data_IF_939606272641
#
_entry.id   IF_939606272641
#
_cell.length_a   1.000
_cell.length_b   1.000
_cell.length_c   1.000
_cell.angle_alpha   90.00
_cell.angle_beta   90.00
_cell.angle_gamma   90.00
#
_symmetry.space_group_name_H-M   'P 1'
#
loop_
_entity.id
_entity.type
_entity.pdbx_description
1 polymer ?
#
# COMPACT_ATOMS: atom_id res chain seq x y z
N UNK A 1 26.37 -11.48 0.57
CA UNK A 1 25.03 -9.97 0.44
C UNK A 1 23.77 -11.08 0.88
N UNK A 2 23.06 -10.83 1.77
CA UNK A 2 21.65 -12.09 2.06
C UNK A 2 20.72 -11.52 0.91
N UNK A 3 20.07 -12.34 0.47
CA UNK A 3 19.23 -12.25 -0.95
C UNK A 3 18.12 -12.12 -0.11
N UNK A 4 17.54 -10.82 -0.64
CA UNK A 4 16.24 -10.15 -0.11
C UNK A 4 15.49 -11.33 0.03
N UNK A 5 14.76 -11.40 0.93
CA UNK A 5 13.98 -12.44 1.78
C UNK A 5 12.37 -11.50 0.78
N UNK A 6 11.72 -12.61 0.07
CA UNK A 6 10.25 -12.09 -0.53
C UNK A 6 9.50 -11.43 0.27
N UNK A 7 8.90 -10.55 0.38
CA UNK A 7 8.32 -10.24 0.95
C UNK A 7 6.63 -10.68 1.32
N UNK A 8 6.46 -10.57 2.73
CA UNK A 8 4.99 -11.03 3.00
C UNK A 8 3.52 -10.18 2.90
N UNK A 9 3.48 -11.02 1.87
CA UNK A 9 1.82 -10.37 1.22
C UNK A 9 0.71 -10.58 2.03
N UNK A 10 -0.05 -9.49 2.54
CA UNK A 10 -1.25 -9.57 3.72
C UNK A 10 -2.47 -8.83 2.83
N UNK A 11 -3.73 -9.76 2.84
CA UNK A 11 -4.68 -9.18 2.07
C UNK A 11 -5.11 -7.98 3.23
N UNK A 12 -4.89 -6.62 3.18
CA UNK A 12 -5.37 -5.39 3.85
C UNK A 12 -7.29 -6.06 4.36
N UNK A 13 -7.79 -6.72 3.91
CA UNK A 13 -9.71 -6.53 4.35
C UNK A 13 -9.51 -8.09 4.40
N UNK A 14 -9.74 -8.76 5.51
CA UNK A 14 -10.52 -10.27 5.65
C UNK A 14 -11.63 -11.12 4.65
N UNK A 15 -12.29 -9.51 4.14
CA UNK A 15 -13.06 -10.02 2.84
C UNK A 15 -13.40 -9.20 2.03
N UNK A 16 -14.45 -8.97 1.03
CA UNK A 16 -14.71 -8.25 0.04
C UNK A 16 -14.75 -6.32 1.19
N UNK A 17 -13.46 -5.90 0.21
CA UNK A 17 -13.39 -4.19 0.80
C UNK A 17 -14.72 -3.34 0.47
N UNK A 18 -14.46 -2.39 1.75
CA UNK A 18 -15.90 -1.92 1.76
C UNK A 18 -15.83 -0.52 0.35
N UNK A 19 -16.64 0.29 -0.26
CA UNK A 19 -16.63 0.58 -1.01
C UNK A 19 -16.64 -0.70 -2.46
N UNK A 20 -16.29 -1.64 -2.30
CA UNK A 20 -16.49 -2.40 -3.75
C UNK A 20 -17.27 -1.70 -4.71
N UNK A 21 -16.42 -1.83 -6.14
CA UNK A 21 -16.86 -1.93 -7.43
C UNK A 21 -17.29 -2.99 -7.87
N UNK A 22 -17.73 -3.38 -8.57
CA UNK A 22 -18.31 -4.97 -9.26
C UNK A 22 -16.68 -5.06 -10.40
N UNK A 23 -16.51 -6.14 -10.40
CA UNK A 23 -14.96 -6.22 -11.11
C UNK A 23 -15.64 -6.07 -12.90
N UNK A 24 -14.44 -5.14 -13.22
CA UNK A 24 -15.21 -5.11 -14.78
C UNK A 24 -13.49 -5.73 -15.74
N UNK A 25 -12.32 -5.71 -15.17
CA UNK A 25 -10.92 -6.35 -15.54
C UNK A 25 -10.68 -7.37 -14.94
N UNK A 26 -9.38 -7.94 -15.16
CA UNK A 26 -8.72 -8.48 -13.90
C UNK A 26 -7.09 -7.71 -13.83
N UNK A 27 -6.85 -7.48 -12.82
CA UNK A 27 -5.52 -6.78 -12.20
C UNK A 27 -4.36 -7.39 -13.06
N UNK A 28 -3.77 -6.32 -13.97
CA UNK A 28 -2.88 -6.05 -14.76
C UNK A 28 -1.74 -5.73 -14.55
N UNK A 29 -0.52 -6.59 -14.58
CA UNK A 29 0.94 -6.52 -14.29
C UNK A 29 1.49 -6.22 -15.74
N UNK A 30 2.04 -5.01 -15.54
CA UNK A 30 3.14 -5.15 -16.52
C UNK A 30 4.45 -4.51 -16.28
N UNK A 31 5.47 -5.44 -16.80
CA UNK A 31 6.36 -5.92 -17.08
C UNK A 31 7.39 -4.25 -17.22
N UNK A 32 8.15 -3.95 -17.55
CA UNK A 32 8.98 -2.54 -18.34
C UNK A 32 10.54 -3.24 -17.82
N UNK A 33 11.33 -2.32 -18.95
CA UNK A 33 12.64 -3.13 -19.11
C UNK A 33 12.98 -2.15 -17.90
N UNK A 34 14.14 -2.88 -16.92
CA UNK A 34 14.72 -2.43 -15.66
C UNK A 34 15.58 -0.94 -16.18
N UNK A 35 15.72 0.18 -15.15
CA UNK A 35 16.29 1.18 -15.77
C UNK A 35 17.41 1.16 -15.70
N UNK A 36 18.62 2.17 -16.57
CA UNK A 36 19.37 2.05 -16.50
C UNK A 36 20.60 2.60 -15.21
N UNK A 37 20.95 1.39 -14.51
CA UNK A 37 21.74 1.62 -13.29
C UNK A 37 20.74 1.17 -11.73
N UNK A 38 19.40 1.06 -12.57
CA UNK A 38 18.68 0.45 -10.90
C UNK A 38 18.21 -0.68 -11.86
N UNK A 39 18.86 -2.20 -11.50
CA UNK A 39 18.84 -3.10 -11.71
C UNK A 39 17.87 -4.14 -10.74
N UNK A 40 16.75 -4.74 -11.34
CA UNK A 40 15.77 -5.66 -10.62
C UNK A 40 14.71 -5.32 -11.41
N UNK A 41 13.31 -5.62 -10.77
CA UNK A 41 11.89 -5.64 -11.33
C UNK A 41 11.38 -4.41 -11.73
N UNK A 42 10.42 -3.95 -12.64
CA UNK A 42 10.10 -2.22 -12.96
C UNK A 42 8.47 -2.81 -13.41
N UNK A 43 7.99 -3.57 -12.27
CA UNK A 43 6.61 -3.71 -12.92
C UNK A 43 5.48 -2.27 -12.28
N UNK A 44 4.19 -2.11 -13.44
CA UNK A 44 3.18 -1.17 -12.76
C UNK A 44 2.14 -2.40 -12.85
N UNK A 45 1.52 -2.46 -11.75
CA UNK A 45 -0.07 -3.25 -11.27
C UNK A 45 -1.35 -1.97 -11.55
N UNK A 46 -2.03 -2.62 -12.50
CA UNK A 46 -2.93 -1.21 -12.79
C UNK A 46 -4.51 -2.48 -12.89
N UNK A 47 -5.15 -1.56 -11.97
CA UNK A 47 -6.75 -2.45 -11.88
C UNK A 47 -6.71 -3.42 -10.24
N UNK A 48 -6.15 -2.77 -9.64
CA UNK A 48 -5.53 -3.41 -8.12
C UNK A 48 -7.12 -3.13 -7.60
N UNK A 49 -7.81 -4.64 -7.20
CA UNK A 49 -9.34 -4.82 -6.50
C UNK A 49 -8.92 -5.09 -5.80
N UNK A 50 -8.36 -6.27 -5.19
CA UNK A 50 -7.78 -6.58 -3.68
C UNK A 50 -6.97 -5.93 -3.34
N UNK A 51 -6.84 -4.65 -2.80
CA UNK A 51 -5.64 -4.10 -1.58
C UNK A 51 -4.84 -5.30 -0.61
N UNK A 52 -3.61 -5.24 -0.70
CA UNK A 52 -2.42 -5.81 0.18
C UNK A 52 -1.44 -5.13 0.64
N UNK A 53 -0.92 -5.66 1.72
CA UNK A 53 0.51 -5.38 2.29
C UNK A 53 1.17 -6.08 2.24
N UNK A 54 2.43 -5.64 1.48
CA UNK A 54 3.57 -6.04 1.13
C UNK A 54 5.11 -6.40 2.36
N UNK A 55 5.14 -6.72 3.72
CA UNK A 55 6.21 -6.28 4.18
C UNK A 55 7.43 -6.98 4.17
N UNK A 56 8.43 -5.95 4.01
CA UNK A 56 9.80 -5.99 3.60
C UNK A 56 10.35 -5.90 5.28
N UNK A 57 10.60 -7.38 6.14
CA UNK A 57 11.40 -7.57 7.41
C UNK A 57 12.97 -6.69 7.25
N UNK A 58 13.26 -6.06 8.40
CA UNK A 58 14.96 -6.38 8.47
C UNK A 58 15.42 -7.29 9.51
N UNK A 59 16.42 -8.08 8.90
CA UNK A 59 17.58 -8.97 9.68
C UNK A 59 18.00 -8.42 11.18
N UNK A 60 17.70 -6.88 11.56
CA UNK A 60 18.42 -5.92 12.25
C UNK A 60 16.92 -4.99 12.38
N UNK A 61 16.07 -5.44 12.82
CA UNK A 61 14.90 -4.41 13.15
C UNK A 61 15.17 -3.03 13.93
N UNK A 62 14.73 -1.78 14.18
CA UNK A 62 15.55 -0.84 14.98
C UNK A 62 13.95 -0.21 15.45
N UNK A 63 13.05 -1.20 15.23
CA UNK A 63 11.70 -0.71 16.24
C UNK A 63 10.72 0.05 15.15
N UNK A 64 11.21 0.60 14.14
CA UNK A 64 10.81 1.56 13.05
C UNK A 64 9.71 0.74 11.95
N UNK A 65 8.72 1.25 11.66
CA UNK A 65 8.30 1.27 10.55
C UNK A 65 7.99 2.22 9.54
N UNK A 66 7.61 2.02 8.30
CA UNK A 66 7.48 2.89 7.07
C UNK A 66 6.95 2.27 6.51
N UNK A 67 4.99 2.60 5.92
CA UNK A 67 4.16 2.13 4.91
C UNK A 67 4.84 2.97 3.26
N UNK A 68 4.70 2.64 2.34
CA UNK A 68 4.90 2.67 1.33
C UNK A 68 3.47 2.70 0.30
N UNK A 69 3.44 3.85 -0.20
CA UNK A 69 1.95 4.24 -0.91
C UNK A 69 2.42 4.76 -2.68
N UNK A 70 2.80 3.94 -3.10
CA UNK A 70 3.67 4.11 -4.64
C UNK A 70 2.33 4.96 -5.57
N UNK A 71 3.02 5.65 -6.35
CA UNK A 71 2.29 6.40 -7.34
C UNK A 71 1.86 5.73 -8.65
N UNK A 72 1.12 6.82 -9.35
CA UNK A 72 0.58 6.39 -10.39
C UNK A 72 -0.61 6.98 -10.55
N UNK A 73 -1.08 8.05 -10.25
CA UNK A 73 -2.00 8.39 -10.82
C UNK A 73 -3.52 8.53 -10.64
N UNK A 74 -3.40 7.21 -8.89
CA UNK A 74 -4.52 6.34 -9.26
C UNK A 74 -4.94 5.38 -10.25
N UNK A 75 -4.64 4.95 -11.29
CA UNK A 75 -5.02 4.10 -12.29
C UNK A 75 -4.13 3.20 -12.30
N UNK A 76 -2.77 2.98 -11.83
CA UNK A 76 -1.94 2.46 -11.35
C UNK A 76 -1.18 2.13 -10.58
N UNK A 77 -0.29 1.10 -10.11
CA UNK A 77 0.94 1.60 -9.03
C UNK A 77 2.13 1.62 -9.46
N UNK A 78 3.41 1.95 -9.40
CA UNK A 78 4.25 1.69 -9.94
C UNK A 78 5.18 1.24 -8.82
N UNK A 79 4.30 -0.32 -8.83
CA UNK A 79 4.71 -1.16 -7.43
C UNK A 79 6.31 -1.69 -7.10
N UNK A 80 7.16 -1.34 -7.97
CA UNK A 80 8.33 -1.52 -7.65
C UNK A 80 9.46 -0.29 -7.49
N UNK A 81 9.65 0.48 -8.68
CA UNK A 81 10.40 1.84 -8.42
C UNK A 81 9.86 2.88 -7.27
N UNK A 82 8.67 2.75 -6.79
CA UNK A 82 8.26 3.52 -5.95
C UNK A 82 7.39 2.62 -4.85
N UNK A 83 7.38 1.51 -4.47
CA UNK A 83 7.18 0.75 -3.52
C UNK A 83 8.21 -1.10 -3.34
N UNK A 84 8.16 -1.61 -3.88
CA UNK A 84 9.36 -2.92 -3.49
C UNK A 84 10.86 -2.56 -3.39
N UNK A 85 11.57 -1.75 -4.10
CA UNK A 85 12.59 -1.14 -4.45
C UNK A 85 13.13 0.14 -3.03
N UNK A 86 12.25 0.81 -2.51
CA UNK A 86 12.02 1.91 -1.33
C UNK A 86 11.93 0.70 -0.37
N UNK A 87 10.87 0.13 -0.27
CA UNK A 87 11.24 -0.80 0.71
C UNK A 87 12.26 -1.57 1.48
N UNK A 88 12.62 -2.30 0.23
CA UNK A 88 13.98 -3.01 -0.03
C UNK A 88 15.10 -2.31 0.88
N UNK A 89 15.17 -0.89 0.22
CA UNK A 89 16.38 0.24 0.87
C UNK A 89 16.27 0.51 2.40
N UNK A 90 14.58 0.64 2.93
CA UNK A 90 14.17 0.79 4.44
C UNK A 90 14.95 -0.55 5.08
N UNK A 91 14.70 -1.65 4.40
CA UNK A 91 14.79 -2.99 5.62
C UNK A 91 16.13 -3.19 5.31
N UNK A 92 17.09 -2.58 4.71
CA UNK A 92 18.72 -2.63 4.91
C UNK A 92 18.86 -1.85 5.89
N UNK A 93 18.38 -0.86 5.92
CA UNK A 93 18.51 0.65 6.93
C UNK A 93 18.19 0.11 8.85
N UNK A 94 17.52 -0.98 8.99
CA UNK A 94 17.00 -1.11 10.34
C UNK A 94 14.99 -1.16 9.89
N UNK A 95 14.63 -0.37 9.39
CA UNK A 95 13.20 -0.39 8.98
C UNK A 95 12.67 -1.04 8.42
N UNK A 96 11.73 -1.66 9.30
CA UNK A 96 10.30 -2.37 8.57
C UNK A 96 9.69 -1.99 7.37
N UNK A 97 9.51 -2.16 6.47
CA UNK A 97 8.61 -1.36 5.45
C UNK A 97 7.82 -2.20 4.49
N UNK A 98 6.61 -1.76 4.50
CA UNK A 98 6.14 -2.66 4.03
C UNK A 98 4.62 -1.53 2.93
N UNK A 99 4.59 -2.33 1.32
CA UNK A 99 4.58 -1.66 0.36
C UNK A 99 2.70 -1.83 0.34
N UNK A 100 1.90 -0.45 0.31
CA UNK A 100 0.44 -0.63 0.52
C UNK A 100 0.05 -0.59 -1.27
N UNK A 101 -0.70 -2.03 -1.53
CA UNK A 101 -1.25 -2.39 -3.16
C UNK A 101 -2.72 -1.48 -3.16
N UNK A 102 -2.32 -0.57 -2.50
CA UNK A 102 -3.88 0.21 -2.40
C UNK A 102 -4.99 0.29 -3.75
N UNK A 103 -6.14 0.22 -3.85
CA UNK A 103 -7.53 -0.14 -4.82
C UNK A 103 -7.10 1.29 -5.87
N UNK A 104 -7.00 1.02 -6.95
CA UNK A 104 -7.30 1.92 -8.28
C UNK A 104 -8.04 2.07 -9.08
N UNK A 105 -8.83 3.15 -9.66
CA UNK A 105 -9.90 3.67 -10.28
C UNK A 105 -9.97 2.73 -11.60
N UNK A 106 -11.30 2.29 -11.45
CA UNK A 106 -11.43 0.91 -12.90
C UNK A 106 -11.21 1.74 -13.96
N UNK A 107 -10.60 0.92 -15.46
CA UNK A 107 -10.87 1.37 -16.99
C UNK A 107 -12.01 2.16 -16.92
N UNK A 108 -13.03 1.22 -16.33
CA UNK A 108 -14.43 2.24 -17.27
C UNK A 108 -14.56 3.19 -16.39
N UNK A 109 -14.56 3.05 -15.24
CA UNK A 109 -14.38 4.58 -14.37
C UNK A 109 -13.88 5.55 -15.03
N UNK A 110 -12.42 5.44 -15.75
CA UNK A 110 -11.76 6.59 -15.96
C UNK A 110 -11.88 7.85 -16.44
N UNK A 111 -12.39 8.82 -16.59
CA UNK A 111 -13.10 10.01 -17.62
C UNK A 111 -12.00 11.12 -17.29
N UNK A 112 -11.55 11.09 -19.00
CA UNK A 112 -10.52 11.98 -19.39
C UNK A 112 -10.90 13.67 -19.27
N UNK A 113 -10.04 14.11 -18.49
CA UNK A 113 -10.00 15.19 -18.39
C UNK A 113 -11.27 15.99 -17.46
N UNK A 114 -11.51 14.41 -16.50
CA UNK A 114 -12.93 15.07 -15.26
C UNK A 114 -11.99 14.46 -14.15
N UNK A 115 -12.56 14.59 -12.94
CA UNK A 115 -11.93 14.60 -11.79
C UNK A 115 -11.86 12.83 -11.47
N UNK A 116 -11.37 12.05 -10.61
CA UNK A 116 -11.74 11.10 -10.42
C UNK A 116 -13.32 11.15 -9.32
N UNK A 117 -14.18 9.86 -9.97
CA UNK A 117 -15.39 9.76 -8.63
C UNK A 117 -15.11 9.51 -7.63
N UNK A 118 -15.61 10.59 -6.30
CA UNK A 118 -15.40 10.50 -5.29
C UNK A 118 -14.80 9.17 -4.70
N UNK A 119 -16.43 8.24 -4.93
CA UNK A 119 -16.38 7.13 -4.30
C UNK A 119 -15.41 6.12 -4.19
N UNK A 120 -14.86 6.42 -5.45
CA UNK A 120 -13.51 5.37 -5.93
C UNK A 120 -12.28 6.19 -4.57
N UNK A 121 -12.32 7.64 -4.68
CA UNK A 121 -11.26 8.07 -3.40
C UNK A 121 -11.50 7.74 -2.61
N UNK A 122 -12.50 7.76 -2.14
CA UNK A 122 -12.93 6.78 -0.47
C UNK A 122 -12.83 5.53 -0.25
N UNK A 123 -13.19 4.47 -1.49
CA UNK A 123 -12.33 3.12 -1.52
C UNK A 123 -10.72 3.38 -1.07
N UNK A 124 -9.66 4.34 -2.15
CA UNK A 124 -8.70 4.05 -1.68
C UNK A 124 -7.83 4.74 -0.43
N UNK A 125 -8.88 6.14 -0.20
CA UNK A 125 -8.57 6.70 1.69
C UNK A 125 -8.75 5.37 2.84
N UNK A 126 -9.33 4.66 2.46
CA UNK A 126 -10.39 3.89 3.36
C UNK A 126 -9.34 2.15 3.48
N UNK A 127 -8.24 2.26 2.15
CA UNK A 127 -7.30 0.64 1.80
C UNK A 127 -6.42 1.84 2.76
N UNK A 128 -5.64 3.08 2.66
CA UNK A 128 -4.48 4.03 3.20
C UNK A 128 -4.81 3.84 4.90
N UNK A 129 -5.71 4.18 4.92
CA UNK A 129 -6.34 4.27 6.67
C UNK A 129 -6.30 2.44 7.39
N UNK A 130 -6.39 1.55 6.56
CA UNK A 130 -6.87 0.17 6.90
C UNK A 130 -5.09 -0.53 7.16
N UNK A 131 -4.19 0.24 5.72
CA UNK A 131 -2.85 -0.06 6.04
C UNK A 131 -2.07 -0.08 7.47
N UNK A 132 -2.30 1.74 7.86
CA UNK A 132 -1.82 1.97 8.59
C UNK A 132 -2.13 1.06 10.35
N UNK A 133 -3.59 1.13 10.49
CA UNK A 133 -4.19 0.06 11.39
C UNK A 133 -4.13 -1.26 11.97
N UNK A 134 -3.77 -2.28 10.05
CA UNK A 134 -3.11 -2.93 10.34
C UNK A 134 -1.58 -3.83 10.54
N UNK A 135 -0.95 -2.38 10.22
CA UNK A 135 0.22 -2.33 10.63
C UNK A 135 0.34 -2.28 12.33
N UNK A 136 -0.66 -1.08 12.62
CA UNK A 136 -0.53 -1.57 14.33
C UNK A 136 -0.36 -2.29 15.02
N UNK A 137 -2.29 -3.27 14.45
CA UNK A 137 -2.31 -4.53 15.13
C UNK A 137 -1.39 -5.34 14.80
N UNK A 138 -0.28 -5.68 14.04
CA UNK A 138 0.36 -6.74 13.67
C UNK A 138 1.63 -5.85 14.16
N UNK A 139 2.43 -4.74 14.89
CA UNK A 139 3.75 -4.54 14.79
C UNK A 139 4.34 -5.36 15.83
N UNK A 140 3.50 -5.58 17.01
CA UNK A 140 4.05 -6.67 17.82
C UNK A 140 5.36 -8.08 17.01
N UNK A 141 4.40 -8.94 15.69
CA UNK A 141 5.07 -9.57 14.96
C UNK A 141 6.32 -9.42 14.47
N UNK A 142 6.96 -8.21 14.01
CA UNK A 142 7.67 -7.63 13.74
C UNK A 142 8.73 -6.76 14.73
N UNK A 143 8.91 -6.76 15.62
CA UNK A 143 9.17 -5.79 16.57
C UNK A 143 9.21 -4.10 16.87
N UNK A 144 8.27 -3.86 16.40
CA UNK A 144 7.82 -2.39 15.93
C UNK A 144 7.63 -1.92 17.05
N UNK A 145 7.76 -0.54 17.46
CA UNK A 145 6.88 0.09 19.06
C UNK A 145 5.65 1.28 17.43
N UNK A 146 4.69 0.92 18.40
CA UNK A 146 3.01 1.71 17.56
C UNK A 146 3.15 3.04 17.81
N UNK A 147 4.64 3.27 18.01
CA UNK A 147 4.83 4.97 18.24
C UNK A 147 5.69 5.21 16.75
N UNK A 148 6.45 3.98 16.62
CA UNK A 148 7.07 4.31 15.30
C UNK A 148 6.78 3.99 14.39
N UNK A 149 5.66 4.19 13.84
CA UNK A 149 5.35 4.09 12.37
C UNK A 149 5.13 5.28 11.82
N UNK A 150 6.02 5.41 10.55
CA UNK A 150 5.78 6.74 9.34
C UNK A 150 4.91 6.19 7.96
N UNK A 151 4.66 7.28 7.28
CA UNK A 151 3.90 7.31 6.18
C UNK A 151 4.23 7.16 4.85
N UNK A 152 4.93 7.45 3.54
CA UNK A 152 5.64 7.53 2.83
C UNK A 152 5.20 7.46 1.56
N UNK A 153 4.81 8.66 0.33
CA UNK A 153 3.98 8.15 -0.62
C UNK A 153 4.99 8.73 -1.93
N UNK A 154 4.68 8.64 -3.01
CA UNK A 154 5.33 9.07 -4.36
C UNK A 154 3.97 9.64 -5.11
N UNK A 155 3.89 10.84 -5.90
CA UNK A 155 3.10 11.07 -6.49
C UNK A 155 1.69 11.14 -5.87
N UNK A 156 0.63 10.36 -6.74
CA UNK A 156 -0.76 9.80 -5.96
C UNK A 156 -0.11 9.54 -4.78
N UNK A 157 0.74 8.57 -4.76
CA UNK A 157 0.68 8.02 -3.36
C UNK A 157 0.83 9.03 -2.21
N UNK A 158 1.39 9.66 -2.82
CA UNK A 158 2.07 11.49 -1.75
C UNK A 158 0.83 12.13 -1.22
N UNK A 159 0.05 12.05 -2.50
CA UNK A 159 -1.53 13.07 -2.32
C UNK A 159 -2.26 12.05 -1.42
N UNK A 160 -2.28 10.60 -1.99
CA UNK A 160 -2.86 9.80 -0.53
C UNK A 160 -2.61 9.84 1.30
N UNK A 161 -0.92 10.13 1.18
CA UNK A 161 -0.08 10.35 2.51
C UNK A 161 -0.65 11.58 3.17
N UNK A 162 -1.06 12.73 2.80
CA UNK A 162 -1.30 14.06 2.78
C UNK A 162 -2.73 13.74 3.44
N UNK A 163 -3.54 13.24 2.72
CA UNK A 163 -4.97 13.22 3.41
C UNK A 163 -4.78 11.99 4.57
N UNK A 164 -4.28 11.13 4.54
CA UNK A 164 -3.74 10.12 6.09
C UNK A 164 -3.46 10.84 6.71
N UNK A 165 -2.28 12.44 6.66
CA UNK A 165 -1.65 13.15 7.82
C UNK A 165 -2.54 14.08 8.25
N UNK A 166 -3.44 14.74 7.14
CA UNK A 166 -4.23 15.85 7.50
C UNK A 166 -5.56 15.69 7.81
N UNK A 167 -6.39 14.81 7.33
CA UNK A 167 -7.69 14.18 7.38
C UNK A 167 -8.10 13.18 8.52
N UNK A 168 -6.92 12.49 8.76
CA UNK A 168 -7.38 11.34 9.60
C UNK A 168 -8.55 12.10 10.88
N UNK A 169 -9.48 11.52 10.77
CA UNK A 169 -10.40 11.14 11.70
C UNK A 169 -10.35 9.71 12.38
N UNK A 170 -9.61 9.30 13.92
CA UNK A 170 -9.94 8.20 14.06
C UNK A 170 -11.16 7.42 14.58
N UNK A 171 -11.74 8.28 14.30
CA UNK A 171 -14.00 7.87 14.51
C UNK A 171 -14.20 7.67 13.43
N UNK A 172 -13.68 7.35 12.03
CA UNK A 172 -14.31 7.04 11.06
C UNK A 172 -14.92 5.39 11.09
N UNK A 173 -16.46 5.28 10.61
CA UNK A 173 -16.86 4.16 10.97
C UNK A 173 -16.68 3.05 9.85
N UNK A 174 -15.95 3.29 8.92
CA UNK A 174 -15.01 2.05 7.69
C UNK A 174 -13.76 1.58 8.94
N UNK A 175 -14.02 2.01 10.09
CA UNK A 175 -12.69 1.88 11.52
C UNK A 175 -12.70 0.37 12.15
N UNK A 176 -13.83 -0.11 12.04
CA UNK A 176 -14.15 -0.85 13.38
C UNK A 176 -13.90 -2.92 12.88
N UNK A 177 -13.72 -3.20 11.68
CA UNK A 177 -13.62 -4.37 11.58
C UNK A 177 -11.75 -5.10 11.97
N UNK A 178 -10.98 -4.74 12.30
CA UNK A 178 -9.71 -5.37 12.73
C UNK A 178 -10.19 -6.37 13.46
N UNK A 179 -10.80 -6.64 14.08
CA UNK A 179 -11.02 -8.06 14.95
C UNK A 179 -12.14 -8.83 14.51
N UNK A 180 -12.69 -8.88 13.47
CA UNK A 180 -13.58 -10.22 13.48
C UNK A 180 -12.90 -11.48 12.65
N UNK A 181 -11.82 -11.69 12.85
CA UNK A 181 -11.28 -13.00 12.55
C UNK A 181 -10.46 -13.82 13.85
N UNK A 182 -11.40 -14.77 14.41
CA UNK A 182 -9.99 -16.13 14.80
C UNK A 182 -9.86 -15.05 16.05
N UNK A 183 -10.60 -15.44 17.54
CA UNK A 183 -9.99 -16.12 18.46
C UNK A 183 -10.75 -17.82 18.49
#
# INVERSE_FOLDING_TARGET
MAEPTMPVEIPLWPQEPPFAFPPDADERITERPARPGRPGPNRSVEYVSMPTLAVHTSARPNGTAMLVYPGGGYRYLEIDKEGHHIAAWLARAGITAAVVKYRTCPPSRRQEGRPMPPEIFRAILADGLRAVRLMRHRAPEWDIAPDRIGVMGFSAGGHLVAHLATGYDEADPVADEIGAAGA
#
